data_IF_388103428708
#
_entry.id   IF_388103428708
#
_cell.length_a   1.000
_cell.length_b   1.000
_cell.length_c   1.000
_cell.angle_alpha   90.00
_cell.angle_beta   90.00
_cell.angle_gamma   90.00
#
_symmetry.space_group_name_H-M   'P 1'
#
loop_
_entity.id
_entity.type
_entity.pdbx_description
1 polymer ?
#
# COMPACT_ATOMS: atom_id res chain seq x y z
N UNK A 1 33.92 -16.54 25.76
CA UNK A 1 33.41 -15.45 24.93
C UNK A 1 33.00 -15.52 23.73
N UNK A 2 32.40 -15.94 22.79
CA UNK A 2 32.67 -15.94 21.58
C UNK A 2 31.72 -14.58 21.15
N UNK A 3 32.75 -13.46 20.33
CA UNK A 3 32.66 -12.78 19.98
C UNK A 3 31.99 -12.62 18.49
N UNK A 4 30.33 -12.03 18.70
CA UNK A 4 29.58 -12.29 17.42
C UNK A 4 29.63 -11.47 16.64
N UNK A 5 31.34 -11.37 15.60
CA UNK A 5 31.30 -10.42 14.27
C UNK A 5 30.17 -10.29 13.80
N UNK A 6 29.61 -9.85 13.34
CA UNK A 6 28.61 -9.11 12.42
C UNK A 6 29.18 -8.67 11.37
N UNK A 7 29.38 -9.54 10.84
CA UNK A 7 29.76 -9.52 9.20
C UNK A 7 28.64 -8.98 8.49
N UNK A 8 28.33 -7.58 8.56
CA UNK A 8 27.52 -6.93 7.68
C UNK A 8 27.53 -7.38 6.21
N UNK A 9 27.41 -8.30 5.53
CA UNK A 9 27.42 -8.51 4.44
C UNK A 9 26.70 -6.95 3.51
N UNK A 10 27.61 -6.44 3.51
CA UNK A 10 27.29 -5.43 2.22
C UNK A 10 26.96 -5.70 1.19
N UNK A 11 25.85 -6.31 1.12
CA UNK A 11 25.08 -6.41 -0.69
C UNK A 11 24.89 -5.49 -1.26
N UNK A 12 25.46 -5.37 -2.53
CA UNK A 12 25.89 -4.70 -3.17
C UNK A 12 24.20 -4.67 -4.27
N UNK A 13 24.10 -3.55 -4.74
CA UNK A 13 22.37 -3.40 -5.31
C UNK A 13 22.99 -3.18 -7.18
N UNK A 14 22.92 -3.88 -7.93
CA UNK A 14 22.94 -3.01 -9.50
C UNK A 14 21.87 -2.03 -9.95
N UNK A 15 21.74 -0.97 -10.28
CA UNK A 15 21.26 -0.25 -10.58
C UNK A 15 21.42 -0.02 -12.33
N UNK A 16 20.63 -0.43 -13.04
CA UNK A 16 20.65 -0.10 -14.73
C UNK A 16 20.54 1.59 -15.31
N UNK A 17 21.33 1.41 -16.19
CA UNK A 17 21.93 2.67 -16.55
C UNK A 17 20.26 3.76 -17.33
N UNK A 18 19.03 2.84 -17.28
CA UNK A 18 17.99 3.51 -18.05
C UNK A 18 17.55 5.19 -16.93
N UNK A 19 18.19 5.24 -16.28
CA UNK A 19 17.69 6.27 -15.17
C UNK A 19 18.68 7.50 -15.23
N UNK A 20 20.07 7.90 -15.70
CA UNK A 20 20.73 8.44 -16.27
C UNK A 20 22.02 8.70 -15.28
N UNK A 21 21.83 7.34 -14.18
CA UNK A 21 23.27 7.07 -13.07
C UNK A 21 23.99 6.06 -13.72
N UNK A 22 23.72 5.63 -14.93
CA UNK A 22 24.74 4.95 -15.41
C UNK A 22 24.85 3.54 -14.86
N UNK A 23 25.45 2.52 -14.88
CA UNK A 23 25.61 1.02 -14.54
C UNK A 23 26.41 1.06 -13.76
N UNK A 24 26.19 1.23 -12.28
CA UNK A 24 26.83 1.28 -10.71
C UNK A 24 26.23 0.25 -9.92
N UNK A 25 27.16 -0.04 -9.10
CA UNK A 25 26.72 -1.08 -7.46
C UNK A 25 26.80 0.21 -6.55
N UNK A 26 25.67 -0.16 -5.57
CA UNK A 26 25.42 0.81 -4.37
C UNK A 26 25.26 -0.30 -3.64
N UNK A 27 25.48 0.06 -2.51
CA UNK A 27 25.24 -0.32 -1.12
C UNK A 27 23.77 -0.50 -0.91
N UNK A 28 23.19 -1.83 -0.63
CA UNK A 28 21.57 -1.93 -0.15
C UNK A 28 21.24 -1.18 0.50
N UNK A 29 21.94 -0.87 1.67
CA UNK A 29 21.99 -0.40 2.83
C UNK A 29 21.65 1.46 3.01
N UNK A 30 22.13 2.02 1.74
CA UNK A 30 22.17 3.16 1.19
C UNK A 30 21.00 3.53 0.53
N UNK A 31 20.42 2.05 -0.22
CA UNK A 31 18.91 2.48 -0.84
C UNK A 31 18.05 2.87 0.04
N UNK A 32 18.18 1.36 0.63
CA UNK A 32 17.08 1.32 2.09
C UNK A 32 16.89 2.57 2.91
N UNK A 33 17.94 3.43 3.26
CA UNK A 33 18.40 4.52 3.90
C UNK A 33 17.43 5.47 2.95
N UNK A 34 17.96 6.11 1.43
CA UNK A 34 17.20 7.16 1.15
C UNK A 34 15.76 6.63 0.83
N UNK A 35 15.48 5.48 0.57
CA UNK A 35 13.84 5.14 0.31
C UNK A 35 13.13 5.75 1.56
N UNK A 36 13.96 4.50 2.68
CA UNK A 36 12.99 5.44 4.53
C UNK A 36 12.70 6.77 4.47
N UNK A 37 13.81 7.45 3.91
CA UNK A 37 13.94 8.80 4.02
C UNK A 37 12.77 9.70 3.64
N UNK A 38 12.78 9.02 2.46
CA UNK A 38 11.80 9.59 1.32
C UNK A 38 9.95 9.06 1.62
N UNK A 39 10.12 8.05 1.68
CA UNK A 39 9.01 7.53 2.81
C UNK A 39 8.37 8.46 3.52
N UNK A 40 9.31 9.41 4.23
CA UNK A 40 9.14 9.42 5.77
C UNK A 40 8.45 10.86 5.17
N UNK A 41 9.59 11.64 4.07
CA UNK A 41 9.25 12.54 3.67
C UNK A 41 7.67 12.55 2.99
N UNK A 42 6.80 11.69 2.32
CA UNK A 42 5.98 11.67 1.54
C UNK A 42 4.89 11.75 2.59
N UNK A 43 4.84 10.63 3.63
CA UNK A 43 3.96 10.55 4.89
C UNK A 43 3.97 11.96 5.79
N UNK A 44 4.81 12.84 6.12
CA UNK A 44 5.24 13.95 7.00
C UNK A 44 4.30 14.68 5.99
N UNK A 45 4.05 15.52 4.69
CA UNK A 45 3.62 16.01 3.95
C UNK A 45 2.22 15.31 3.61
N UNK A 46 1.73 14.65 3.56
CA UNK A 46 0.38 13.62 3.51
C UNK A 46 -0.29 14.43 5.08
N UNK A 47 0.13 13.94 5.89
CA UNK A 47 0.07 14.10 7.42
C UNK A 47 -0.14 16.11 7.75
N UNK A 48 0.12 16.75 6.73
CA UNK A 48 0.48 18.02 7.25
C UNK A 48 -0.94 18.54 6.18
N UNK A 49 -1.06 18.03 5.05
CA UNK A 49 -2.47 18.52 4.27
C UNK A 49 -3.52 17.96 4.77
N UNK A 50 -3.78 16.83 5.20
CA UNK A 50 -4.70 16.64 6.29
C UNK A 50 -5.10 17.13 7.33
N UNK A 51 -4.27 17.92 7.90
CA UNK A 51 -4.68 19.09 8.80
C UNK A 51 -4.94 18.80 10.01
N UNK A 52 -6.49 19.57 9.97
CA UNK A 52 -7.46 19.10 11.38
C UNK A 52 -8.26 18.16 10.71
N UNK A 53 -8.49 17.59 9.94
CA UNK A 53 -9.27 15.92 9.48
C UNK A 53 -8.45 14.77 10.23
N UNK A 54 -7.03 15.21 10.22
CA UNK A 54 -6.33 13.52 10.77
C UNK A 54 -6.58 14.39 12.30
N UNK A 55 -7.52 13.91 13.43
CA UNK A 55 -7.16 14.19 14.79
C UNK A 55 -7.37 12.38 15.08
N UNK A 56 -6.29 11.92 16.33
CA UNK A 56 -6.46 10.93 17.16
C UNK A 56 -7.53 10.22 17.41
N UNK A 57 -8.50 11.27 17.94
CA UNK A 57 -9.99 10.63 18.15
C UNK A 57 -10.35 10.33 16.59
N UNK A 58 -10.28 10.86 15.79
CA UNK A 58 -10.81 9.94 14.22
C UNK A 58 -10.16 8.90 13.93
N UNK A 59 -9.03 8.75 14.18
CA UNK A 59 -8.35 8.25 14.10
C UNK A 59 -7.85 7.06 14.57
N UNK A 60 -8.70 6.57 15.59
CA UNK A 60 -7.90 6.05 16.40
C UNK A 60 -8.17 4.09 16.29
N UNK A 61 -8.45 3.87 14.93
CA UNK A 61 -8.33 2.62 14.08
C UNK A 61 -7.10 2.48 13.87
N UNK A 62 -6.41 3.95 13.40
CA UNK A 62 -5.21 3.38 12.57
C UNK A 62 -5.14 4.08 11.71
N UNK A 63 -3.97 4.17 10.69
CA UNK A 63 -3.57 4.40 9.64
C UNK A 63 -3.58 2.95 8.51
N UNK A 64 -4.65 2.62 7.29
CA UNK A 64 -4.37 1.66 6.49
C UNK A 64 -3.38 2.11 5.25
N UNK A 65 -2.35 1.46 4.84
CA UNK A 65 -1.35 1.89 3.65
C UNK A 65 -1.84 0.52 2.60
N UNK A 66 -2.03 1.26 1.42
CA UNK A 66 -2.61 0.46 0.35
C UNK A 66 -1.55 0.73 -0.96
N UNK A 67 -1.69 0.16 -2.21
CA UNK A 67 -0.69 0.13 -3.09
C UNK A 67 0.44 -0.11 -3.20
N UNK A 68 1.24 -0.12 -4.43
CA UNK A 68 2.35 -0.62 -4.49
C UNK A 68 3.40 -0.53 -3.27
N UNK A 69 3.40 1.38 -3.36
CA UNK A 69 4.66 1.54 -1.88
C UNK A 69 4.25 1.09 -0.82
N UNK A 70 3.07 0.18 -0.67
CA UNK A 70 2.73 -0.70 0.83
C UNK A 70 3.40 -1.43 1.01
N UNK A 71 4.28 -1.85 0.11
CA UNK A 71 5.30 -3.19 -0.13
C UNK A 71 6.56 -3.29 0.67
N UNK A 72 7.00 -1.29 0.60
CA UNK A 72 7.97 -1.07 1.17
C UNK A 72 8.41 -2.04 2.28
N UNK A 73 9.53 -2.73 2.52
CA UNK A 73 9.96 -2.96 4.16
C UNK A 73 9.94 -1.90 4.80
N UNK A 74 8.98 -2.35 6.21
CA UNK A 74 9.07 -1.20 7.13
C UNK A 74 8.26 0.07 7.07
N UNK A 75 7.89 0.36 6.11
CA UNK A 75 6.86 1.20 5.60
C UNK A 75 5.43 1.52 6.68
N UNK A 76 4.97 0.82 7.29
CA UNK A 76 4.24 0.42 7.98
C UNK A 76 4.57 0.88 9.42
N UNK A 77 5.97 1.16 10.02
CA UNK A 77 6.66 1.65 10.83
C UNK A 77 6.99 3.33 11.08
N UNK A 78 7.26 3.26 9.84
CA UNK A 78 7.39 4.91 9.37
C UNK A 78 6.24 5.70 9.29
N UNK A 79 5.15 4.87 8.84
CA UNK A 79 3.62 5.34 9.00
C UNK A 79 3.43 5.50 9.98
N UNK A 80 3.22 4.14 11.39
CA UNK A 80 3.20 4.61 12.80
C UNK A 80 3.91 5.85 13.27
N UNK A 81 4.70 5.90 13.15
CA UNK A 81 5.80 7.10 13.71
C UNK A 81 5.33 8.65 13.68
N UNK A 82 5.40 8.51 12.08
CA UNK A 82 4.89 10.02 11.62
C UNK A 82 3.38 10.28 12.04
N UNK A 83 2.25 9.11 11.70
CA UNK A 83 1.05 9.63 11.85
C UNK A 83 1.00 10.14 13.41
N UNK A 84 1.68 8.92 14.44
CA UNK A 84 1.70 8.78 16.27
C UNK A 84 0.15 7.81 16.37
N UNK A 85 -0.43 7.21 15.57
CA UNK A 85 -1.34 6.26 15.59
C UNK A 85 -0.77 4.28 14.91
N UNK A 86 -1.27 3.73 15.44
CA UNK A 86 -0.75 1.83 14.70
C UNK A 86 -1.40 2.30 12.98
N UNK A 87 -0.25 1.69 12.21
CA UNK A 87 -0.34 1.70 10.81
C UNK A 87 -0.18 0.43 10.49
N UNK A 88 -0.93 -0.10 9.52
CA UNK A 88 -1.22 -1.50 8.99
C UNK A 88 -1.00 -1.49 7.58
N UNK A 89 -1.07 -2.72 6.87
CA UNK A 89 -0.99 -2.79 5.37
C UNK A 89 -2.38 -3.46 5.47
N UNK A 90 -2.83 -2.21 4.38
CA UNK A 90 -4.33 -2.90 3.40
C UNK A 90 -4.50 -4.88 3.10
N UNK A 91 -5.46 -5.30 3.77
CA UNK A 91 -5.15 -6.44 3.25
C UNK A 91 -6.76 -6.66 2.01
N UNK A 92 -6.26 -7.45 1.29
CA UNK A 92 -7.87 -7.44 -0.12
C UNK A 92 -8.65 -8.79 0.83
N UNK A 93 -9.90 -8.38 0.57
CA UNK A 93 -11.30 -9.50 1.18
C UNK A 93 -10.80 -10.62 0.61
N UNK A 94 -11.19 -11.63 1.66
CA UNK A 94 -11.17 -13.20 0.86
C UNK A 94 -12.10 -13.54 0.02
N UNK A 95 -13.02 -12.85 -0.31
CA UNK A 95 -13.66 -13.04 -1.65
C UNK A 95 -13.15 -12.51 -2.99
N UNK A 96 -12.00 -11.86 -3.04
CA UNK A 96 -11.00 -11.25 -4.52
C UNK A 96 -9.92 -12.70 -4.43
N UNK A 97 -9.93 -13.32 -5.88
CA UNK A 97 -9.01 -14.06 -6.27
C UNK A 97 -7.44 -13.96 -5.89
N UNK A 98 -7.03 -14.77 -5.41
CA UNK A 98 -5.52 -15.08 -4.62
C UNK A 98 -4.67 -13.89 -5.73
N UNK A 99 -4.39 -14.11 -7.11
CA UNK A 99 -3.88 -13.20 -8.01
C UNK A 99 -4.20 -12.00 -7.95
N UNK A 100 -4.71 -11.08 -7.34
CA UNK A 100 -5.16 -10.05 -7.09
C UNK A 100 -5.44 -9.60 -5.93
N UNK A 101 -4.82 -10.13 -4.85
CA UNK A 101 -4.94 -9.83 -3.63
C UNK A 101 -3.34 -9.27 -3.25
N UNK A 102 -2.92 -8.75 -4.34
CA UNK A 102 -1.28 -7.82 -4.05
C UNK A 102 -1.64 -6.59 -3.97
N UNK A 103 -1.26 -5.58 -3.07
CA UNK A 103 -1.63 -4.59 -2.69
C UNK A 103 -1.32 -3.17 -3.71
N UNK A 104 -0.72 -3.79 -4.77
CA UNK A 104 -0.46 -2.74 -6.28
C UNK A 104 -1.84 -3.10 -6.87
N UNK A 105 -3.25 -3.95 -6.80
CA UNK A 105 -4.04 -4.14 -7.10
C UNK A 105 -5.29 -3.01 -6.55
N UNK A 106 -4.44 -2.64 -5.44
CA UNK A 106 -6.19 -2.20 -4.15
C UNK A 106 -6.53 -0.95 -4.79
N UNK A 107 -6.14 -0.32 -5.51
CA UNK A 107 -6.55 1.28 -6.26
C UNK A 107 -7.65 0.82 -6.94
N UNK A 108 -6.86 0.03 -8.07
CA UNK A 108 -8.27 -0.44 -9.46
C UNK A 108 -9.24 -1.36 -8.91
N UNK A 109 -9.14 -1.97 -7.91
CA UNK A 109 -10.64 -3.38 -7.32
C UNK A 109 -11.23 -1.77 -6.06
N UNK A 110 -11.01 -1.05 -5.26
CA UNK A 110 -11.50 -0.09 -5.02
C UNK A 110 -12.11 0.58 -6.22
N UNK A 111 -11.79 1.12 -7.05
CA UNK A 111 -12.35 2.12 -8.31
C UNK A 111 -13.39 1.29 -9.33
N UNK A 112 -13.66 -0.27 -9.18
CA UNK A 112 -13.63 -1.03 -10.04
C UNK A 112 -15.29 -1.21 -8.88
N UNK A 113 -15.05 -1.62 -7.46
CA UNK A 113 -15.80 -1.46 -6.75
C UNK A 113 -16.68 -0.29 -6.32
N UNK A 114 -16.22 0.54 -6.44
CA UNK A 114 -17.16 2.09 -6.04
C UNK A 114 -17.67 2.32 -7.65
N UNK A 115 -16.86 2.13 -8.65
CA UNK A 115 -17.69 1.95 -9.66
C UNK A 115 -19.07 1.35 -10.51
N UNK A 116 -19.14 0.18 -9.80
CA UNK A 116 -19.93 -1.38 -10.24
C UNK A 116 -21.53 -0.34 -8.80
N UNK A 117 -20.52 -0.64 -7.63
CA UNK A 117 -22.20 0.11 -6.50
C UNK A 117 -22.41 1.50 -6.60
N UNK A 118 -21.85 2.51 -7.32
CA UNK A 118 -22.60 3.80 -7.91
C UNK A 118 -24.06 3.51 -8.92
N UNK A 119 -23.31 2.77 -10.09
CA UNK A 119 -24.36 1.92 -11.05
C UNK A 119 -25.62 1.37 -10.47
N UNK A 120 -25.10 0.62 -9.10
CA UNK A 120 -26.08 -0.10 -8.60
C UNK A 120 -27.43 0.89 -8.28
N UNK A 121 -26.77 1.37 -7.11
CA UNK A 121 -27.96 2.75 -6.86
C UNK A 121 -28.40 3.40 -8.21
N UNK A 122 -27.48 3.30 -8.54
CA UNK A 122 -28.63 4.79 -10.03
C UNK A 122 -29.43 3.54 -10.87
N UNK A 123 -29.43 2.10 -10.70
CA UNK A 123 -30.36 1.75 -11.31
C UNK A 123 -31.22 0.91 -10.36
N UNK A 124 -30.93 0.91 -9.05
CA UNK A 124 -31.90 0.00 -8.33
C UNK A 124 -33.16 1.60 -7.96
N UNK A 125 -32.83 2.76 -8.01
CA UNK A 125 -33.55 4.10 -8.40
C UNK A 125 -34.99 3.61 -9.60
N UNK A 126 -34.66 2.50 -10.65
CA UNK A 126 -34.79 2.06 -11.93
C UNK A 126 -35.62 0.86 -11.79
N UNK A 127 -35.78 0.14 -10.31
CA UNK A 127 -36.09 -1.41 -10.88
C UNK A 127 -35.32 -2.37 -10.12
N UNK A 128 -35.46 -2.91 -9.57
CA UNK A 128 -34.65 -4.53 -8.93
C UNK A 128 -33.56 -5.17 -9.83
N UNK A 129 -32.20 -4.83 -9.77
CA UNK A 129 -31.46 -5.28 -10.30
C UNK A 129 -30.18 -6.11 -9.61
N UNK A 130 -30.52 -6.98 -8.26
CA UNK A 130 -29.50 -7.53 -7.99
C UNK A 130 -28.83 -8.37 -8.64
N UNK A 131 -28.67 -8.33 -9.65
CA UNK A 131 -28.05 -9.68 -10.56
C UNK A 131 -26.65 -9.10 -10.77
N UNK A 132 -26.24 -8.18 -11.16
CA UNK A 132 -24.99 -7.54 -11.49
C UNK A 132 -24.10 -7.87 -10.40
N UNK A 133 -24.24 -8.01 -9.12
CA UNK A 133 -23.05 -8.05 -8.07
C UNK A 133 -22.67 -9.15 -8.00
N UNK A 134 -23.11 -9.65 -8.32
CA UNK A 134 -23.68 -11.72 -7.95
C UNK A 134 -22.91 -12.50 -9.41
N UNK A 135 -22.80 -11.47 -10.34
CA UNK A 135 -22.03 -12.01 -11.62
C UNK A 135 -20.37 -11.30 -11.49
N UNK A 136 -20.47 -10.45 -10.86
CA UNK A 136 -18.89 -9.88 -10.44
C UNK A 136 -18.17 -11.28 -9.39
N UNK A 137 -19.07 -11.26 -8.57
CA UNK A 137 -18.75 -12.24 -7.57
C UNK A 137 -18.45 -13.69 -8.01
N UNK A 138 -18.92 -13.88 -9.14
CA UNK A 138 -18.43 -15.57 -9.79
C UNK A 138 -17.77 -15.24 -10.81
N UNK A 139 -17.23 -14.32 -11.24
CA UNK A 139 -16.38 -13.72 -11.69
C UNK A 139 -14.88 -13.72 -11.38
N UNK A 140 -14.93 -13.50 -10.33
CA UNK A 140 -13.56 -13.83 -9.16
C UNK A 140 -13.58 -14.45 -8.62
N UNK A 141 -14.52 -15.73 -8.65
CA UNK A 141 -14.83 -16.74 -7.28
C UNK A 141 -14.14 -18.07 -8.44
N UNK A 142 -14.14 -18.32 -9.43
CA UNK A 142 -13.83 -19.13 -10.14
C UNK A 142 -12.28 -19.06 -10.69
N UNK A 143 -11.29 -19.51 -9.87
CA UNK A 143 -9.78 -19.59 -9.74
C UNK A 143 -9.45 -20.67 -8.37
#
# INVERSE_FOLDING_TARGET
RADVVTRERTQKVWLDGTFAIGDRQFPQQAIEQITAARAQEILEVVKSRLGNAFSLENCAAGVVLTGGTAKLPGIASVAARVFGVPAHLGEAPSWISENLRDPGYHTALGLLYCGVGSRTERLGARGQGGGFLAGLRKLFSQS
#
